data_IF_325307050984
#
_entry.id   IF_325307050984
#
_cell.length_a   1.000
_cell.length_b   1.000
_cell.length_c   1.000
_cell.angle_alpha   90.00
_cell.angle_beta   90.00
_cell.angle_gamma   90.00
#
_symmetry.space_group_name_H-M   'P 1'
#
loop_
_entity.id
_entity.type
_entity.pdbx_description
1 polymer ?
#
# COMPACT_ATOMS: atom_id res chain seq x y z
N UNK A 1 11.27 -11.00 -30.80
CA UNK A 1 12.35 -10.20 -29.48
C UNK A 1 11.74 -9.70 -28.68
N UNK A 2 11.41 -10.01 -27.31
CA UNK A 2 11.04 -9.43 -26.63
C UNK A 2 11.36 -8.05 -25.98
N UNK A 3 11.05 -7.26 -26.49
CA UNK A 3 11.19 -5.64 -26.20
C UNK A 3 11.36 -5.64 -24.89
N UNK A 4 12.56 -5.59 -23.99
CA UNK A 4 12.33 -5.25 -23.02
C UNK A 4 12.12 -3.63 -22.49
N UNK A 5 10.49 -3.71 -21.65
CA UNK A 5 9.46 -2.67 -21.75
C UNK A 5 10.47 -2.04 -20.95
N UNK A 6 11.62 -2.32 -19.83
CA UNK A 6 12.10 -1.61 -18.56
C UNK A 6 13.61 -1.64 -18.96
N UNK A 7 14.66 -0.53 -19.11
CA UNK A 7 15.81 -1.18 -19.01
C UNK A 7 16.85 -0.03 -18.20
N UNK A 8 16.11 0.84 -16.91
CA UNK A 8 16.65 0.82 -15.66
C UNK A 8 17.60 -0.55 -15.28
N UNK A 9 18.94 -0.40 -14.45
CA UNK A 9 19.60 -1.69 -13.95
C UNK A 9 18.33 -1.80 -12.53
N UNK A 10 17.74 -3.55 -12.91
CA UNK A 10 16.80 -3.68 -11.79
C UNK A 10 17.50 -3.76 -10.63
N UNK A 11 19.09 -3.69 -10.47
CA UNK A 11 19.82 -4.04 -9.07
C UNK A 11 19.77 -2.43 -8.38
N UNK A 12 19.01 -1.32 -9.07
CA UNK A 12 19.14 0.12 -8.77
C UNK A 12 17.20 -0.05 -8.04
N UNK A 13 16.40 -0.53 -8.64
CA UNK A 13 15.03 -0.52 -8.10
C UNK A 13 14.46 -1.94 -7.67
N UNK A 14 15.13 -3.22 -7.24
CA UNK A 14 14.34 -4.44 -7.29
C UNK A 14 15.74 -4.89 -6.19
N UNK A 15 15.99 -4.79 -4.90
CA UNK A 15 17.48 -5.41 -4.63
C UNK A 15 16.48 -6.49 -4.00
N UNK A 16 15.87 -6.81 -3.51
CA UNK A 16 15.42 -8.33 -2.83
C UNK A 16 13.39 -8.64 -3.17
N UNK A 17 13.59 -9.84 -2.84
CA UNK A 17 12.31 -10.48 -2.76
C UNK A 17 11.25 -9.70 -1.95
N UNK A 18 9.69 -9.51 -2.99
CA UNK A 18 8.97 -8.20 -1.92
C UNK A 18 8.76 -6.99 -2.60
N UNK A 19 10.08 -6.27 -3.11
CA UNK A 19 10.52 -4.98 -3.25
C UNK A 19 9.50 -4.73 -4.57
N UNK A 20 9.19 -6.24 -5.55
CA UNK A 20 8.49 -5.44 -6.65
C UNK A 20 6.86 -4.82 -6.31
N UNK A 21 6.60 -4.95 -5.49
CA UNK A 21 5.27 -4.51 -4.73
C UNK A 21 5.33 -2.86 -4.61
N UNK A 22 6.61 -2.14 -4.32
CA UNK A 22 7.02 -1.14 -3.94
C UNK A 22 6.59 0.12 -5.39
N UNK A 23 6.37 0.84 -5.23
CA UNK A 23 5.94 2.05 -6.56
C UNK A 23 7.54 2.29 -6.49
N UNK A 24 7.65 2.73 -7.99
CA UNK A 24 8.88 2.35 -8.80
C UNK A 24 10.05 4.20 -8.22
N UNK A 25 9.41 5.08 -7.40
CA UNK A 25 9.93 5.54 -6.95
C UNK A 25 10.18 6.13 -5.84
N UNK A 26 9.74 4.75 -4.87
CA UNK A 26 10.43 4.07 -3.13
C UNK A 26 11.82 3.75 -3.47
N UNK A 27 12.32 4.38 -2.49
CA UNK A 27 13.93 4.26 -2.00
C UNK A 27 13.95 2.33 -1.50
N UNK A 28 14.36 1.38 -2.06
CA UNK A 28 14.03 0.15 -1.47
C UNK A 28 15.28 0.22 -0.05
N UNK A 29 16.61 0.84 -0.66
CA UNK A 29 17.38 0.75 0.60
C UNK A 29 16.95 1.48 1.67
N UNK A 30 16.15 2.78 1.65
CA UNK A 30 15.69 3.47 2.66
C UNK A 30 14.60 3.09 3.25
N UNK A 31 13.52 2.22 2.72
CA UNK A 31 12.54 1.37 3.42
C UNK A 31 13.51 0.44 4.69
N UNK A 32 14.12 -0.20 4.59
CA UNK A 32 15.09 -0.71 5.24
C UNK A 32 15.70 -0.23 6.73
N UNK A 33 15.83 1.08 6.50
CA UNK A 33 16.46 1.75 7.64
C UNK A 33 15.01 2.49 9.09
N UNK A 34 15.80 2.02 10.47
CA UNK A 34 14.99 2.32 11.10
C UNK A 34 14.39 3.22 11.35
N UNK A 35 15.06 4.38 10.62
CA UNK A 35 13.80 5.73 10.49
C UNK A 35 12.72 5.25 9.40
N UNK A 36 12.56 4.51 8.54
CA UNK A 36 11.60 3.82 7.84
C UNK A 36 10.48 3.67 9.10
N UNK A 37 10.78 3.42 10.27
CA UNK A 37 9.67 2.83 11.38
C UNK A 37 8.76 3.90 12.23
N UNK A 38 9.33 5.58 12.08
CA UNK A 38 8.97 6.50 12.71
C UNK A 38 7.97 7.33 12.09
N UNK A 39 6.86 7.32 12.58
CA UNK A 39 5.93 8.89 11.86
C UNK A 39 6.67 9.97 11.78
N UNK A 40 6.32 10.60 10.55
CA UNK A 40 6.57 11.69 10.23
C UNK A 40 5.07 13.24 10.48
N UNK A 41 5.55 13.88 11.04
CA UNK A 41 3.86 14.95 12.01
C UNK A 41 4.43 16.19 11.36
N UNK A 42 3.39 16.84 10.79
CA UNK A 42 3.34 18.61 11.13
C UNK A 42 3.44 18.95 12.04
N UNK A 43 3.90 20.08 12.36
CA UNK A 43 4.17 20.65 13.70
C UNK A 43 2.22 21.08 14.33
N UNK A 44 2.20 20.96 15.70
CA UNK A 44 1.13 21.17 16.23
C UNK A 44 0.39 19.87 16.39
N UNK A 45 0.90 18.31 16.15
CA UNK A 45 0.74 17.41 16.09
C UNK A 45 1.17 16.63 17.28
N UNK A 46 0.36 15.68 17.94
CA UNK A 46 0.99 14.69 18.80
C UNK A 46 0.49 13.42 18.52
N UNK A 47 1.15 12.05 18.49
CA UNK A 47 0.68 10.76 18.58
C UNK A 47 1.33 10.10 19.67
N UNK A 48 0.10 9.49 20.23
CA UNK A 48 -0.04 8.43 21.51
C UNK A 48 -0.49 6.86 21.34
N UNK A 49 -0.01 6.06 22.33
CA UNK A 49 -1.07 4.99 22.66
C UNK A 49 -0.59 3.69 21.25
N UNK A 50 0.23 3.94 20.65
CA UNK A 50 0.50 3.15 19.57
C UNK A 50 0.85 1.88 19.53
N UNK A 51 -0.20 1.32 19.06
CA UNK A 51 -0.38 -0.54 18.66
C UNK A 51 -0.20 -0.68 16.92
N UNK A 52 1.19 -1.74 17.03
CA UNK A 52 1.57 -2.34 15.84
C UNK A 52 1.25 -4.04 15.91
N UNK A 53 0.07 -4.52 14.91
CA UNK A 53 0.49 -5.88 14.82
C UNK A 53 0.57 -6.19 13.17
N UNK A 54 0.32 -7.44 12.82
CA UNK A 54 0.15 -7.58 11.62
C UNK A 54 -1.39 -7.14 10.76
N UNK A 55 -0.82 -6.27 9.69
CA UNK A 55 -2.04 -5.50 8.80
C UNK A 55 -2.68 -4.57 10.00
N UNK A 56 -2.43 -4.10 11.01
CA UNK A 56 -2.87 -3.08 11.82
C UNK A 56 -1.96 -2.42 12.30
N UNK A 57 -2.26 -1.16 12.46
CA UNK A 57 -1.87 0.01 13.01
C UNK A 57 -2.52 1.12 13.40
N UNK A 58 -2.81 1.17 14.92
CA UNK A 58 -3.03 2.04 15.60
C UNK A 58 -2.92 3.13 16.45
N UNK A 59 -3.26 4.38 16.87
CA UNK A 59 -2.86 5.07 17.33
C UNK A 59 -3.78 6.44 17.82
N UNK A 60 -3.40 7.17 18.36
CA UNK A 60 -4.62 8.13 19.36
C UNK A 60 -3.89 9.48 18.42
N UNK A 61 -4.60 10.79 18.10
CA UNK A 61 -3.77 11.48 17.36
C UNK A 61 -4.21 13.23 18.38
N UNK A 62 -4.18 14.11 18.87
CA UNK A 62 -3.78 15.37 19.48
C UNK A 62 -3.25 16.66 18.90
N UNK A 63 -3.90 17.41 18.23
CA UNK A 63 -4.06 18.77 17.99
C UNK A 63 -3.33 19.79 19.55
N UNK A 64 -2.11 20.25 19.12
CA UNK A 64 -1.57 20.85 20.10
C UNK A 64 -1.90 22.56 19.91
N UNK A 65 -1.76 23.13 18.50
CA UNK A 65 -1.91 24.11 18.14
C UNK A 65 -3.38 24.46 17.38
N UNK A 66 -4.33 25.78 16.74
CA UNK A 66 -4.88 25.13 15.93
C UNK A 66 -4.75 25.53 14.42
N UNK A 67 -3.83 24.99 13.99
CA UNK A 67 -3.36 25.18 12.86
C UNK A 67 -4.82 24.79 12.05
N UNK A 68 -4.86 24.84 10.45
CA UNK A 68 -6.15 24.86 9.77
C UNK A 68 -5.99 23.16 8.67
N UNK A 69 -4.50 22.59 8.96
CA UNK A 69 -4.33 21.57 8.36
C UNK A 69 -3.27 20.84 8.92
N UNK A 70 -3.76 19.37 9.54
CA UNK A 70 -2.91 18.26 9.96
C UNK A 70 -2.74 17.11 8.71
N UNK A 71 -1.49 16.97 8.75
CA UNK A 71 -1.18 15.37 7.99
C UNK A 71 -0.43 14.55 8.99
N UNK A 72 -0.84 13.79 8.91
CA UNK A 72 0.96 12.68 9.59
C UNK A 72 1.29 11.59 8.61
N UNK A 73 2.11 11.27 8.00
CA UNK A 73 2.66 10.11 7.33
C UNK A 73 2.95 8.67 8.37
N UNK A 74 2.23 7.58 8.05
CA UNK A 74 2.35 6.40 9.36
C UNK A 74 3.53 5.62 8.40
N UNK A 75 4.31 5.05 9.56
CA UNK A 75 5.23 3.82 9.14
C UNK A 75 4.46 2.97 8.56
N UNK A 76 4.14 2.55 7.52
CA UNK A 76 3.11 1.79 6.67
C UNK A 76 3.90 2.11 5.43
N UNK A 77 4.08 1.25 4.23
CA UNK A 77 4.03 1.61 2.86
C UNK A 77 2.33 1.44 2.49
N UNK A 78 1.96 2.21 1.58
CA UNK A 78 0.52 2.22 1.32
C UNK A 78 0.55 0.73 0.09
N UNK A 79 -0.40 0.04 0.19
CA UNK A 79 -1.38 -0.73 -0.29
C UNK A 79 -2.66 -0.55 -0.77
N UNK A 80 -3.12 -0.91 -1.83
CA UNK A 80 -4.69 -0.82 -1.97
C UNK A 80 -5.58 -2.24 -1.04
N UNK A 81 -6.58 -1.78 -0.58
CA UNK A 81 -6.63 -2.21 0.37
C UNK A 81 -6.79 -1.44 1.51
N UNK A 82 -6.07 -0.98 2.21
CA UNK A 82 -6.22 -0.30 3.61
C UNK A 82 -6.76 0.80 3.71
N UNK A 83 -8.05 0.28 4.68
CA UNK A 83 -8.59 1.13 5.22
C UNK A 83 -8.65 1.89 6.80
N UNK A 84 -9.24 2.91 6.98
CA UNK A 84 -8.90 4.01 8.04
C UNK A 84 -10.31 4.08 8.77
N UNK A 85 -10.35 3.83 10.34
CA UNK A 85 -11.40 3.91 10.58
C UNK A 85 -11.21 4.87 11.51
N UNK A 86 -11.96 6.35 11.69
CA UNK A 86 -11.44 7.28 12.65
C UNK A 86 -12.98 7.06 14.55
N UNK A 87 -12.18 7.00 15.13
CA UNK A 87 -13.11 6.72 16.91
C UNK A 87 -13.20 7.86 17.58
N UNK A 88 -14.11 7.69 18.51
CA UNK A 88 -13.52 9.00 19.63
C UNK A 88 -13.41 10.09 19.18
N UNK A 89 -14.16 10.57 18.05
CA UNK A 89 -14.66 11.97 17.63
C UNK A 89 -13.49 12.00 16.58
N UNK A 90 -12.52 11.59 16.54
CA UNK A 90 -11.56 12.01 14.68
C UNK A 90 -12.40 11.39 13.74
N UNK A 91 -11.19 12.31 12.75
CA UNK A 91 -12.10 12.46 11.26
C UNK A 91 -11.00 13.18 10.41
N UNK A 92 -10.72 12.32 9.09
CA UNK A 92 -9.63 12.38 8.13
C UNK A 92 -10.08 11.81 6.41
N UNK A 93 -9.10 11.69 5.87
CA UNK A 93 -8.81 10.89 4.69
C UNK A 93 -8.67 9.61 4.64
N UNK A 94 -8.65 9.31 3.55
CA UNK A 94 -8.44 7.64 3.44
C UNK A 94 -7.13 7.49 3.47
N UNK A 95 -6.29 6.19 3.31
CA UNK A 95 -5.24 6.19 3.40
C UNK A 95 -4.81 6.36 1.51
N UNK A 96 -3.83 7.14 1.44
CA UNK A 96 -3.60 7.55 -0.10
C UNK A 96 -1.68 7.80 0.64
N UNK A 97 -1.58 7.56 -0.97
CA UNK A 97 0.18 7.90 -1.23
C UNK A 97 -0.19 9.66 -1.41
N UNK A 98 1.09 10.84 -0.92
CA UNK A 98 1.08 11.69 -0.84
C UNK A 98 2.31 11.60 -2.44
N UNK A 99 1.75 12.62 -3.69
CA UNK A 99 2.27 12.79 -4.72
C UNK A 99 2.55 14.19 -5.01
N UNK A 100 3.49 14.78 -6.06
CA UNK A 100 3.80 15.79 -6.83
C UNK A 100 3.81 15.39 -7.92
N UNK A 101 3.42 16.25 -8.83
CA UNK A 101 3.86 16.26 -10.24
C UNK A 101 5.46 16.30 -10.83
N UNK A 102 5.95 15.39 -11.46
CA UNK A 102 7.24 15.45 -11.54
C UNK A 102 7.82 16.98 -12.67
N UNK A 103 9.17 17.35 -12.19
CA UNK A 103 9.38 17.97 -12.87
C UNK A 103 10.19 17.89 -14.50
N UNK A 104 10.34 19.06 -14.72
CA UNK A 104 10.38 18.91 -16.57
C UNK A 104 11.73 17.71 -16.31
N UNK A 105 13.02 17.84 -15.87
CA UNK A 105 14.05 17.52 -15.55
C UNK A 105 14.04 15.90 -15.11
N UNK A 106 13.24 15.47 -14.41
CA UNK A 106 12.48 14.05 -13.98
C UNK A 106 12.06 13.58 -15.01
N UNK A 107 11.02 14.07 -15.58
CA UNK A 107 10.38 13.45 -16.92
C UNK A 107 11.12 12.76 -17.61
N UNK A 108 12.44 14.01 -18.43
CA UNK A 108 13.54 13.51 -19.31
C UNK A 108 14.20 12.12 -18.72
N UNK A 109 14.35 12.16 -17.35
CA UNK A 109 15.61 11.09 -17.18
C UNK A 109 14.61 9.81 -16.65
N UNK A 110 13.25 9.99 -16.70
CA UNK A 110 12.46 9.18 -16.85
C UNK A 110 12.18 8.21 -18.25
N UNK A 111 12.30 9.40 -19.01
CA UNK A 111 12.37 8.72 -20.43
C UNK A 111 13.40 8.21 -20.72
N UNK A 112 14.30 8.17 -20.85
CA UNK A 112 16.00 8.13 -20.66
C UNK A 112 16.25 6.71 -20.25
N UNK A 113 15.65 6.26 -18.52
CA UNK A 113 15.14 5.24 -18.07
C UNK A 113 14.16 4.39 -18.38
N UNK A 114 13.85 4.88 -19.58
CA UNK A 114 12.39 4.20 -19.84
C UNK A 114 11.27 3.44 -19.13
N UNK A 115 11.17 4.62 -17.88
CA UNK A 115 9.92 4.18 -16.89
C UNK A 115 8.33 4.44 -17.50
N UNK A 116 7.74 3.58 -16.79
CA UNK A 116 6.34 4.02 -17.49
C UNK A 116 5.70 5.45 -17.11
N UNK A 117 5.27 5.89 -18.32
CA UNK A 117 4.74 7.45 -18.56
C UNK A 117 3.46 7.74 -17.12
N UNK A 118 4.05 8.36 -15.79
CA UNK A 118 3.36 8.95 -15.23
C UNK A 118 3.75 10.31 -15.14
N UNK A 119 2.36 11.08 -14.67
CA UNK A 119 2.75 12.38 -14.04
C UNK A 119 3.05 12.91 -13.17
N UNK A 120 2.52 12.09 -12.13
CA UNK A 120 2.95 12.05 -10.42
C UNK A 120 4.17 11.37 -9.83
N UNK A 121 4.92 11.88 -9.13
CA UNK A 121 5.83 11.29 -8.09
C UNK A 121 5.23 11.05 -6.93
N UNK A 122 5.63 9.58 -6.59
CA UNK A 122 5.18 9.04 -5.51
C UNK A 122 6.58 10.36 -4.43
N UNK A 123 5.56 10.34 -3.12
CA UNK A 123 6.55 11.17 -2.01
C UNK A 123 6.75 9.93 -0.72
N UNK A 124 7.75 10.31 0.32
CA UNK A 124 7.75 9.69 1.26
C UNK A 124 8.10 8.32 1.33
N UNK A 125 8.55 7.93 0.42
CA UNK A 125 8.77 6.36 -0.07
C UNK A 125 7.58 5.55 0.10
N UNK A 126 6.81 5.67 -0.32
CA UNK A 126 5.16 5.26 -0.70
C UNK A 126 4.92 4.94 0.83
N UNK A 127 4.64 5.66 1.87
CA UNK A 127 4.70 5.89 3.15
C UNK A 127 2.82 6.11 2.94
N UNK A 128 1.99 5.50 4.19
CA UNK A 128 0.64 5.94 4.03
C UNK A 128 0.44 7.45 4.82
N UNK A 129 -0.12 8.37 3.38
CA UNK A 129 -0.83 9.50 3.97
C UNK A 129 -1.83 9.90 4.79
N UNK A 130 -2.34 10.45 5.49
CA UNK A 130 -3.23 10.98 6.59
C UNK A 130 -3.60 12.99 6.29
N UNK A 131 -4.75 12.86 5.84
CA UNK A 131 -5.46 14.63 6.36
C UNK A 131 -6.06 14.22 7.50
N UNK A 132 -5.95 14.85 8.75
CA UNK A 132 -6.00 14.93 9.52
C UNK A 132 -7.34 16.90 9.63
N UNK A 133 -8.71 16.18 10.54
CA UNK A 133 -9.58 17.26 10.40
C UNK A 133 -10.24 16.77 11.74
N UNK A 134 -10.22 16.28 12.82
CA UNK A 134 -10.31 16.09 14.14
C UNK A 134 -9.42 14.94 14.60
N UNK A 135 -8.98 15.47 15.70
CA UNK A 135 -8.12 14.86 16.60
C UNK A 135 -9.06 13.49 17.11
N UNK A 136 -8.47 12.16 17.56
CA UNK A 136 -8.97 11.08 18.28
C UNK A 136 -8.33 9.97 17.91
N UNK A 137 -9.01 8.55 17.80
CA UNK A 137 -8.34 7.73 17.38
C UNK A 137 -8.25 6.65 16.02
N UNK A 138 -6.98 6.79 15.70
CA UNK A 138 -7.11 6.26 14.53
C UNK A 138 -6.76 4.48 14.31
N UNK A 139 -7.14 4.00 13.68
CA UNK A 139 -6.98 2.38 12.94
C UNK A 139 -7.13 2.54 11.98
N UNK A 140 -5.85 1.58 11.49
CA UNK A 140 -5.47 1.05 9.81
C UNK A 140 -5.33 -0.02 9.93
N UNK A 141 -6.41 -0.44 8.66
CA UNK A 141 -6.36 -1.89 8.84
C UNK A 141 -6.22 -2.25 7.13
N UNK A 142 -5.13 -3.85 6.66
CA UNK A 142 -5.52 -4.14 5.75
C UNK A 142 -7.01 -4.94 5.06
N UNK A 143 -7.55 -4.76 4.06
CA UNK A 143 -8.91 -5.00 4.46
C UNK A 143 -8.82 -5.78 2.35
N UNK A 144 -8.85 -7.45 2.05
CA UNK A 144 -9.04 -7.70 1.25
C UNK A 144 -10.07 -6.79 -0.13
N UNK A 145 -9.21 -6.45 -1.10
CA UNK A 145 -10.58 -5.73 -1.98
C UNK A 145 -11.28 -6.18 -2.72
N UNK A 146 -12.42 -6.09 -3.13
CA UNK A 146 -13.54 -6.60 -3.71
C UNK A 146 -12.99 -7.73 -5.14
N UNK A 147 -12.12 -7.39 -5.52
CA UNK A 147 -11.70 -8.06 -7.26
C UNK A 147 -10.81 -9.34 -6.18
N UNK A 148 -10.04 -8.85 -4.99
CA UNK A 148 -9.84 -10.48 -4.83
C UNK A 148 -10.61 -11.45 -4.07
N UNK A 149 -11.59 -10.81 -3.62
CA UNK A 149 -12.72 -11.43 -3.13
C UNK A 149 -13.38 -12.24 -3.86
N UNK A 150 -13.56 -11.82 -5.27
CA UNK A 150 -14.79 -12.13 -6.19
C UNK A 150 -13.20 -13.55 -6.77
N UNK A 151 -12.33 -13.21 -6.89
CA UNK A 151 -11.51 -13.99 -7.56
C UNK A 151 -11.47 -15.26 -6.49
N UNK A 152 -11.42 -15.06 -5.38
CA UNK A 152 -11.49 -16.34 -4.51
C UNK A 152 -12.94 -17.20 -4.75
N UNK A 153 -13.70 -16.30 -5.07
CA UNK A 153 -14.65 -17.25 -4.76
C UNK A 153 -15.38 -17.81 -6.39
N UNK A 154 -14.60 -17.47 -7.30
CA UNK A 154 -14.43 -17.93 -8.81
C UNK A 154 -13.48 -19.48 -8.30
N UNK A 155 -12.32 -19.36 -7.66
CA UNK A 155 -11.31 -19.95 -7.44
C UNK A 155 -12.09 -21.49 -6.66
N UNK A 156 -12.75 -20.92 -5.86
CA UNK A 156 -13.36 -22.39 -4.92
C UNK A 156 -14.63 -22.95 -5.81
N UNK A 157 -15.34 -22.02 -6.79
CA UNK A 157 -16.31 -22.68 -7.32
C UNK A 157 -15.45 -23.61 -8.30
N UNK A 158 -14.22 -23.16 -9.15
CA UNK A 158 -13.53 -24.09 -9.93
C UNK A 158 -13.37 -25.49 -9.55
N UNK A 159 -12.32 -25.33 -7.97
CA UNK A 159 -12.17 -26.52 -7.58
C UNK A 159 -13.16 -27.33 -7.12
N UNK A 160 -14.31 -26.94 -6.35
CA UNK A 160 -15.30 -27.51 -6.49
C UNK A 160 -15.91 -27.98 -7.57
N UNK A 161 -15.94 -27.63 -8.92
CA UNK A 161 -16.58 -28.22 -10.13
C UNK A 161 -15.01 -29.61 -10.38
N UNK A 162 -14.11 -28.62 -10.25
CA UNK A 162 -13.04 -30.30 -10.67
C UNK A 162 -13.21 -31.87 -9.38
N UNK A 163 -13.28 -31.13 -8.38
CA UNK A 163 -13.73 -32.48 -7.41
C UNK A 163 -14.75 -33.15 -7.44
N UNK A 164 -16.46 -32.66 -8.21
CA UNK A 164 -16.94 -33.12 -9.00
C UNK A 164 -16.78 -33.76 -9.53
N UNK A 165 -16.28 -33.84 -10.87
CA UNK A 165 -15.41 -34.08 -12.13
C UNK A 165 -15.44 -35.34 -11.88
N UNK A 166 -14.04 -35.35 -10.91
CA UNK A 166 -13.16 -36.62 -10.18
C UNK A 166 -14.06 -37.43 -9.70
N UNK A 167 -14.55 -37.31 -8.75
CA UNK A 167 -15.38 -37.67 -8.03
C UNK A 167 -16.60 -39.09 -9.23
N UNK A 168 -16.78 -38.45 -9.86
CA UNK A 168 -18.26 -38.72 -10.65
C UNK A 168 -17.15 -39.66 -12.08
N UNK A 169 -16.06 -39.02 -12.43
CA UNK A 169 -15.28 -39.95 -13.26
C UNK A 169 -15.12 -41.40 -12.63
N UNK A 170 -14.24 -41.21 -11.30
CA UNK A 170 -13.56 -42.43 -10.45
C UNK A 170 -14.77 -43.20 -10.10
N UNK A 171 -16.01 -42.37 -10.03
CA UNK A 171 -17.31 -43.80 -9.37
C UNK A 171 -17.43 -44.26 -10.87
N UNK A 172 -17.54 -43.83 -11.86
CA UNK A 172 -18.03 -44.52 -13.12
C UNK A 172 -16.37 -45.68 -13.55
N UNK A 173 -15.39 -45.35 -13.28
CA UNK A 173 -14.48 -46.59 -13.32
C UNK A 173 -14.28 -47.40 -12.39
N UNK A 174 -15.08 -47.30 -11.50
CA UNK A 174 -15.12 -48.15 -10.37
C UNK A 174 -16.47 -49.60 -10.85
N UNK A 175 -17.40 -49.30 -11.43
CA UNK A 175 -18.40 -49.33 -12.00
C UNK A 175 -18.29 -50.79 -13.45
N UNK A 176 -17.45 -50.10 -13.86
CA UNK A 176 -16.81 -51.80 -14.81
C UNK A 176 -15.76 -52.21 -14.61
#
# INVERSE_FOLDING_TARGET
MLKTVYMGDKSIFVDTSGDEYYNIDVDNVHVRSPQFSEFMINEGISISNVKKSYNLLEFDVDFKNNKNKHSVIVPLIWYKGYQVEYSKGGSGSKAMMETRPFSVQEIQENRELRKPNEDQKVLNDGKVYLELKKPGHISISYHKTFLQFFGYLIEIFSWLCLFAILVVTSNRCRKL
#
